data_IF_907183471404
#
_entry.id   IF_907183471404
#
_cell.length_a   1.000
_cell.length_b   1.000
_cell.length_c   1.000
_cell.angle_alpha   90.00
_cell.angle_beta   90.00
_cell.angle_gamma   90.00
#
_symmetry.space_group_name_H-M   'P 1'
#
loop_
_entity.id
_entity.type
_entity.pdbx_description
1 polymer ?
#
# COMPACT_ATOMS: atom_id res chain seq x y z
N UNK A 1 -3.90 -9.14 7.28
CA UNK A 1 -2.60 -9.07 8.56
C UNK A 1 -1.61 -8.51 8.02
N UNK A 2 -1.15 -7.59 8.68
CA UNK A 2 0.32 -7.01 8.20
C UNK A 2 1.30 -6.99 9.71
N UNK A 3 1.91 -8.17 9.02
CA UNK A 3 3.25 -8.67 9.69
C UNK A 3 4.30 -7.71 9.70
N UNK A 4 5.04 -7.15 11.18
CA UNK A 4 6.01 -5.82 11.28
C UNK A 4 7.08 -6.57 10.77
N UNK A 5 7.91 -6.22 9.75
CA UNK A 5 9.58 -6.49 9.44
C UNK A 5 10.71 -5.60 10.61
N UNK A 6 10.34 -4.07 10.06
CA UNK A 6 10.57 -3.13 10.46
C UNK A 6 10.15 -1.75 10.91
N UNK A 7 10.59 -0.85 12.08
CA UNK A 7 10.52 0.14 12.53
C UNK A 7 10.76 1.38 12.77
N UNK A 8 10.45 2.42 11.78
CA UNK A 8 11.40 3.32 11.75
C UNK A 8 10.33 4.97 12.11
N UNK A 9 11.33 6.08 12.37
CA UNK A 9 10.85 6.92 13.07
C UNK A 9 11.36 8.21 12.33
N UNK A 10 10.60 8.85 11.51
CA UNK A 10 11.78 10.31 11.24
C UNK A 10 12.36 11.35 11.90
N UNK A 11 13.08 12.12 10.75
CA UNK A 11 13.99 12.75 11.76
C UNK A 11 13.96 13.91 13.03
N UNK A 12 12.42 14.24 12.70
CA UNK A 12 11.49 15.16 13.58
C UNK A 12 10.49 14.30 14.34
N UNK A 13 10.39 13.39 13.80
CA UNK A 13 9.20 12.32 15.08
C UNK A 13 7.81 12.57 14.35
N UNK A 14 7.55 13.44 13.50
CA UNK A 14 6.01 13.62 13.08
C UNK A 14 5.66 12.42 12.18
N UNK A 15 6.13 11.19 11.67
CA UNK A 15 6.05 10.04 10.59
C UNK A 15 6.63 9.02 11.27
N UNK A 16 5.83 8.03 10.72
CA UNK A 16 6.45 6.47 11.31
C UNK A 16 6.51 5.79 9.71
N UNK A 17 7.69 5.03 9.65
CA UNK A 17 7.49 4.00 8.41
C UNK A 17 7.52 3.03 9.02
N UNK A 18 6.77 1.85 8.62
CA UNK A 18 6.98 0.77 8.97
C UNK A 18 6.91 -0.03 7.91
N UNK A 19 7.87 -1.10 7.89
CA UNK A 19 8.18 -2.10 6.86
C UNK A 19 7.30 -3.31 6.99
N UNK A 20 6.30 -3.62 6.26
CA UNK A 20 5.62 -5.16 6.52
C UNK A 20 5.49 -6.41 5.74
N UNK A 21 5.86 -7.53 6.15
CA UNK A 21 4.96 -8.44 5.01
C UNK A 21 3.67 -8.68 5.23
N UNK A 22 2.77 -7.95 4.29
CA UNK A 22 1.23 -8.24 3.82
C UNK A 22 0.83 -9.60 3.75
N UNK A 23 -0.08 -10.38 4.66
CA UNK A 23 -0.93 -11.12 4.13
C UNK A 23 -2.30 -11.20 3.70
N UNK A 24 -2.62 -11.65 2.20
CA UNK A 24 -3.63 -11.04 2.00
C UNK A 24 -3.75 -9.69 1.59
N UNK A 25 -5.22 -9.66 0.59
CA UNK A 25 -4.98 -7.72 -0.04
C UNK A 25 -5.15 -7.14 1.48
N UNK A 26 -4.30 -5.84 0.93
CA UNK A 26 -4.25 -4.82 1.98
C UNK A 26 -5.65 -3.84 2.10
N UNK A 27 -5.75 -3.44 0.84
CA UNK A 27 -7.59 -3.16 0.19
C UNK A 27 -8.31 -3.49 0.53
N UNK A 28 -9.72 -3.10 1.41
CA UNK A 28 -10.99 -3.76 0.94
C UNK A 28 -11.85 -4.06 -0.33
N UNK A 29 -11.17 -4.04 -1.60
CA UNK A 29 -11.66 -4.11 -2.75
C UNK A 29 -10.93 -5.21 -3.05
N UNK A 30 -10.23 -6.08 -2.80
CA UNK A 30 -9.24 -7.10 -3.08
C UNK A 30 -7.86 -6.69 -3.49
N UNK A 31 -7.09 -5.41 -3.60
CA UNK A 31 -5.97 -5.42 -3.99
C UNK A 31 -4.98 -5.22 -3.09
N UNK A 32 -3.67 -5.56 -3.13
CA UNK A 32 -2.16 -5.13 -2.66
C UNK A 32 -2.19 -3.91 -2.09
N UNK A 33 -2.77 -2.63 -2.43
CA UNK A 33 -2.58 -1.55 -1.88
C UNK A 33 -3.83 -0.50 -2.73
N UNK A 34 -3.99 0.50 -1.64
CA UNK A 34 -5.25 1.01 -1.90
C UNK A 34 -4.91 2.22 -2.87
N UNK A 35 -3.79 2.32 -3.17
CA UNK A 35 -3.44 3.50 -4.22
C UNK A 35 -2.95 2.42 -5.35
N UNK A 36 -4.02 2.12 -5.93
CA UNK A 36 -4.33 1.16 -7.04
C UNK A 36 -4.36 2.21 -8.54
N UNK A 37 -4.27 3.20 -8.17
CA UNK A 37 -5.21 4.33 -9.37
C UNK A 37 -4.11 5.03 -9.43
N UNK A 38 -3.31 5.70 -10.64
CA UNK A 38 -2.24 6.66 -10.73
C UNK A 38 -2.40 8.21 -11.92
N UNK A 39 -2.33 9.16 -11.67
CA UNK A 39 -3.01 10.18 -12.91
C UNK A 39 -1.18 9.76 -13.70
N UNK A 40 -1.34 9.33 -14.67
CA UNK A 40 -0.49 9.45 -15.62
C UNK A 40 -0.44 10.06 -17.33
N UNK A 41 0.14 11.28 -17.36
CA UNK A 41 0.06 11.81 -18.84
C UNK A 41 -0.83 12.82 -18.94
N UNK A 42 -1.77 12.81 -17.20
CA UNK A 42 -3.33 13.48 -17.19
C UNK A 42 -4.43 12.49 -17.06
N UNK A 43 -3.93 11.19 -17.18
CA UNK A 43 -4.90 10.88 -16.80
C UNK A 43 -5.30 9.85 -16.44
N UNK A 44 -6.10 9.53 -15.38
CA UNK A 44 -6.48 8.20 -14.25
C UNK A 44 -5.94 6.88 -15.44
N UNK A 45 -5.05 5.94 -14.39
CA UNK A 45 -4.66 4.62 -15.30
C UNK A 45 -4.75 3.70 -13.89
N UNK A 46 -5.31 2.79 -13.81
CA UNK A 46 -5.79 1.44 -12.89
C UNK A 46 -4.14 0.88 -12.94
N UNK A 47 -3.16 1.16 -11.67
CA UNK A 47 -1.93 0.33 -12.13
C UNK A 47 -1.86 -1.39 -11.49
N UNK A 48 -3.86 -1.76 -10.69
CA UNK A 48 -3.65 -3.19 -10.21
C UNK A 48 -4.52 -3.45 -10.20
N UNK A 49 -5.05 -4.82 -10.98
CA UNK A 49 -6.73 -5.79 -10.59
C UNK A 49 -6.81 -6.03 -9.34
N UNK A 50 -8.27 -6.28 -8.86
CA UNK A 50 -8.35 -7.24 -7.49
C UNK A 50 -7.37 -8.78 -7.74
N UNK A 51 -7.15 -9.02 -6.67
CA UNK A 51 -6.48 -10.65 -6.52
C UNK A 51 -7.75 -11.60 -6.46
N UNK A 52 -7.43 -12.73 -7.33
CA UNK A 52 -8.17 -13.70 -7.37
C UNK A 52 -8.97 -14.63 -5.66
N UNK A 53 -9.60 -14.14 -5.01
CA UNK A 53 -10.36 -15.16 -3.63
C UNK A 53 -9.93 -16.44 -3.66
#
# INVERSE_FOLDING_TARGET
IQELVDFRVDCDRDCLLVVVRQVGPACHTNRKSCFFTAIREGEETELMVPEAT
#
